data_IF_397421556405
#
_entry.id   IF_397421556405
#
_cell.length_a   1.000
_cell.length_b   1.000
_cell.length_c   1.000
_cell.angle_alpha   90.00
_cell.angle_beta   90.00
_cell.angle_gamma   90.00
#
_symmetry.space_group_name_H-M   'P 1'
#
loop_
_entity.id
_entity.type
_entity.pdbx_description
1 polymer ?
#
# COMPACT_ATOMS: atom_id res chain seq x y z
N UNK A 1 21.76 1.40 12.37
CA UNK A 1 21.95 2.25 11.24
C UNK A 1 22.96 3.33 11.31
N UNK A 2 24.19 3.32 10.63
CA UNK A 2 25.14 4.81 11.20
C UNK A 2 24.74 5.74 10.11
N UNK A 3 25.54 7.11 10.62
CA UNK A 3 24.61 8.21 9.94
C UNK A 3 25.39 8.32 8.64
N UNK A 4 25.77 6.96 8.36
CA UNK A 4 26.19 7.29 6.39
C UNK A 4 24.83 6.51 5.48
N UNK A 5 23.91 5.84 6.34
CA UNK A 5 22.89 4.90 5.50
C UNK A 5 21.78 6.44 5.00
N UNK A 6 21.57 7.48 5.51
CA UNK A 6 21.10 8.48 4.57
C UNK A 6 21.47 9.31 3.39
N UNK A 7 22.72 8.83 3.19
CA UNK A 7 23.31 9.65 2.14
C UNK A 7 23.25 8.43 0.78
N UNK A 8 22.37 7.56 0.60
CA UNK A 8 21.83 7.30 -0.87
C UNK A 8 21.78 8.14 -2.04
N UNK A 9 22.39 7.82 -2.92
CA UNK A 9 22.09 8.90 -4.05
C UNK A 9 20.58 8.64 -5.17
N UNK A 10 20.45 7.83 -4.99
CA UNK A 10 18.92 7.69 -5.25
C UNK A 10 17.70 8.60 -4.42
N UNK A 11 18.47 8.90 -3.38
CA UNK A 11 17.22 9.39 -2.24
C UNK A 11 17.33 11.29 -2.13
N UNK A 12 16.02 11.26 -1.94
CA UNK A 12 15.86 12.53 -1.53
C UNK A 12 14.35 12.89 -0.73
N UNK A 13 15.36 12.73 0.94
CA UNK A 13 14.30 12.95 2.09
C UNK A 13 13.90 14.33 2.42
N UNK A 14 12.47 14.22 2.73
CA UNK A 14 12.26 15.84 3.50
C UNK A 14 12.85 15.86 4.73
N UNK A 15 12.99 17.42 5.65
CA UNK A 15 13.82 17.68 6.55
C UNK A 15 12.89 16.66 7.32
N UNK A 16 11.74 16.61 7.71
CA UNK A 16 10.96 15.94 8.84
C UNK A 16 11.51 14.63 8.35
N UNK A 17 11.13 13.57 7.85
CA UNK A 17 11.74 12.40 7.63
C UNK A 17 13.22 12.23 7.82
N UNK A 18 13.77 13.02 7.72
CA UNK A 18 15.55 13.00 7.52
C UNK A 18 15.97 12.84 9.12
N UNK A 19 14.57 13.73 9.75
CA UNK A 19 14.94 13.88 11.48
C UNK A 19 14.37 12.79 11.97
N UNK A 20 13.42 12.34 11.41
CA UNK A 20 12.99 11.16 12.29
C UNK A 20 13.06 10.05 12.26
N UNK A 21 13.94 9.55 10.61
CA UNK A 21 14.80 8.23 10.46
C UNK A 21 16.19 8.68 12.03
N UNK A 22 16.40 9.95 12.06
CA UNK A 22 17.76 10.01 12.47
C UNK A 22 17.50 9.89 14.07
N UNK A 23 16.43 10.54 14.71
CA UNK A 23 16.33 10.63 16.31
C UNK A 23 15.29 8.98 16.71
N UNK A 24 15.10 7.98 15.50
CA UNK A 24 14.33 7.27 15.87
C UNK A 24 13.11 7.06 15.94
N UNK A 25 12.37 8.24 15.29
CA UNK A 25 10.84 8.32 15.38
C UNK A 25 9.91 7.14 14.55
N UNK A 26 8.55 7.18 14.53
CA UNK A 26 8.05 6.32 13.82
C UNK A 26 7.88 6.75 12.60
N UNK A 27 8.25 5.97 11.30
CA UNK A 27 7.75 6.92 10.46
C UNK A 27 7.27 5.77 8.98
N UNK A 28 5.92 6.27 8.48
CA UNK A 28 4.56 5.19 7.40
C UNK A 28 4.97 5.50 6.14
N UNK A 29 5.40 5.00 5.20
CA UNK A 29 5.58 5.47 4.00
C UNK A 29 4.01 5.32 3.38
N UNK A 30 4.18 6.05 2.38
CA UNK A 30 2.92 6.43 1.73
C UNK A 30 2.83 6.36 0.46
N UNK A 31 2.29 5.35 -0.34
CA UNK A 31 2.22 5.87 -2.40
C UNK A 31 1.86 6.98 -2.82
N UNK A 32 2.56 7.11 -3.75
CA UNK A 32 1.64 8.43 -4.95
C UNK A 32 1.02 8.03 -5.92
N UNK A 33 0.74 6.74 -6.10
CA UNK A 33 -0.15 6.34 -7.36
C UNK A 33 -1.83 6.73 -6.91
N UNK A 34 -1.89 6.97 -5.54
CA UNK A 34 -3.50 7.26 -5.48
C UNK A 34 -4.03 9.04 -5.64
N UNK A 35 -2.34 9.78 -5.86
CA UNK A 35 -2.62 11.00 -5.95
C UNK A 35 -2.65 11.30 -7.61
N UNK A 36 -1.82 10.33 -8.17
CA UNK A 36 -1.63 10.74 -9.71
C UNK A 36 -2.68 10.12 -10.82
N UNK A 37 -3.45 8.85 -10.12
CA UNK A 37 -4.12 8.26 -10.70
C UNK A 37 -5.01 7.75 -10.19
N UNK A 38 -5.75 7.94 -8.70
CA UNK A 38 -6.99 7.58 -8.34
C UNK A 38 -7.83 8.18 -8.00
N UNK A 39 -7.37 9.71 -7.71
CA UNK A 39 -8.59 10.36 -7.85
C UNK A 39 -8.22 11.90 -8.44
N UNK A 40 -9.37 12.46 -9.41
CA UNK A 40 -9.84 13.72 -9.76
C UNK A 40 -8.72 14.61 -8.93
N UNK A 41 -8.19 15.90 -9.80
CA UNK A 41 -7.75 17.06 -9.25
C UNK A 41 -8.88 18.03 -9.02
N UNK A 42 -8.91 18.36 -7.77
CA UNK A 42 -8.15 18.55 -6.68
C UNK A 42 -8.14 17.75 -5.63
N UNK A 43 -9.46 16.33 -5.78
CA UNK A 43 -9.71 15.77 -4.10
C UNK A 43 -8.36 14.82 -4.27
N UNK A 44 -7.88 14.31 -5.31
CA UNK A 44 -6.21 13.63 -5.17
C UNK A 44 -5.22 14.20 -3.87
N UNK A 45 -5.32 15.74 -4.19
CA UNK A 45 -4.44 16.21 -3.34
C UNK A 45 -4.97 16.29 -1.99
N UNK A 46 -6.22 16.77 -1.75
CA UNK A 46 -6.95 16.51 -0.66
C UNK A 46 -7.33 15.30 0.29
N UNK A 47 -6.84 14.09 -0.56
CA UNK A 47 -6.78 12.71 0.06
C UNK A 47 -5.68 12.59 0.42
N UNK A 48 -4.99 12.99 -0.33
CA UNK A 48 -2.94 12.64 0.25
C UNK A 48 -3.37 13.36 1.51
N UNK A 49 -3.47 14.57 2.11
CA UNK A 49 -2.97 15.19 2.95
C UNK A 49 -3.72 14.65 3.79
N UNK A 50 -5.24 14.22 4.37
CA UNK A 50 -6.08 12.86 4.80
C UNK A 50 -5.23 12.04 5.59
N UNK A 51 -4.69 11.30 4.55
CA UNK A 51 -3.71 10.15 4.70
C UNK A 51 -2.65 10.89 5.77
N UNK A 52 -2.01 11.17 5.34
CA UNK A 52 -0.88 12.25 6.07
C UNK A 52 -1.18 11.96 7.56
N UNK A 53 -2.56 13.55 7.68
CA UNK A 53 -3.12 14.02 8.87
C UNK A 53 -3.13 12.45 9.43
N UNK A 54 -3.76 11.44 9.09
CA UNK A 54 -4.03 10.64 9.79
C UNK A 54 -2.97 9.66 10.09
N UNK A 55 -1.63 9.33 9.61
CA UNK A 55 -0.37 8.53 10.31
C UNK A 55 -0.25 9.85 11.33
N UNK A 56 0.04 10.98 10.87
CA UNK A 56 0.67 12.02 12.46
C UNK A 56 -0.43 11.78 13.33
N UNK A 57 -1.86 11.88 12.87
CA UNK A 57 -3.07 11.81 14.27
C UNK A 57 -2.81 10.59 15.52
N UNK A 58 -1.73 8.96 15.01
CA UNK A 58 -1.50 8.48 15.82
C UNK A 58 0.42 8.76 15.81
N UNK A 59 0.39 9.74 16.12
CA UNK A 59 2.06 9.74 16.85
C UNK A 59 2.94 9.31 15.97
N UNK A 60 2.66 8.95 14.31
CA UNK A 60 4.23 8.53 13.38
C UNK A 60 3.95 9.98 12.55
N UNK A 61 5.58 9.79 11.38
CA UNK A 61 5.29 10.51 10.75
C UNK A 61 5.36 10.29 9.02
N UNK A 62 3.97 10.76 8.25
CA UNK A 62 4.23 10.01 6.94
C UNK A 62 5.23 10.72 5.75
N UNK A 63 5.42 9.74 4.74
CA UNK A 63 6.34 9.70 3.95
C UNK A 63 5.98 9.43 2.77
N UNK A 64 5.26 10.60 2.24
CA UNK A 64 4.33 9.75 0.92
C UNK A 64 6.04 10.15 -0.06
N UNK A 65 5.60 8.94 -0.97
CA UNK A 65 7.05 8.40 -1.88
C UNK A 65 6.61 8.79 -3.24
N UNK A 66 7.73 9.58 -3.93
CA UNK A 66 7.20 9.86 -5.41
C UNK A 66 8.81 9.24 -6.18
N UNK A 67 8.78 9.60 -7.64
CA UNK A 67 10.27 9.67 -8.41
C UNK A 67 9.97 11.12 -9.49
N UNK A 68 10.86 12.04 -8.68
CA UNK A 68 11.28 13.07 -9.55
C UNK A 68 12.89 13.35 -10.10
N UNK A 69 13.03 14.25 -10.81
CA UNK A 69 14.64 14.72 -11.31
C UNK A 69 15.83 13.36 -11.18
N UNK A 70 15.37 11.95 -11.20
CA UNK A 70 16.14 10.46 -11.15
C UNK A 70 16.47 10.31 -9.62
N UNK A 71 15.56 11.00 -8.43
CA UNK A 71 15.69 10.64 -7.41
C UNK A 71 14.42 10.03 -7.12
N UNK A 72 13.85 9.28 -5.87
CA UNK A 72 13.07 8.67 -5.01
C UNK A 72 12.85 10.28 -4.39
N UNK A 73 11.84 10.77 -4.20
CA UNK A 73 11.21 11.73 -3.01
C UNK A 73 10.84 10.97 -1.65
N UNK A 74 11.36 10.76 -0.63
CA UNK A 74 11.15 10.49 0.46
C UNK A 74 9.84 11.55 1.34
N UNK A 75 9.11 11.82 1.40
CA UNK A 75 8.22 12.78 2.23
C UNK A 75 8.25 13.66 1.50
N UNK A 76 7.44 13.90 0.36
CA UNK A 76 6.80 15.21 -0.33
C UNK A 76 6.43 16.14 0.45
N UNK A 77 6.90 17.08 0.34
CA UNK A 77 5.93 18.34 0.59
C UNK A 77 4.52 18.58 0.38
N UNK A 78 3.85 19.75 1.16
CA UNK A 78 2.67 20.08 0.35
C UNK A 78 2.47 20.37 -0.86
N UNK A 79 3.77 21.37 -1.39
CA UNK A 79 4.37 21.59 -2.68
C UNK A 79 4.19 20.53 -3.72
N UNK A 80 4.81 19.49 -3.32
CA UNK A 80 5.09 18.37 -4.02
C UNK A 80 4.07 17.48 -3.92
N UNK A 81 3.01 17.31 -3.22
CA UNK A 81 1.58 16.72 -3.29
C UNK A 81 0.57 17.64 -4.19
N UNK A 82 0.93 18.68 -4.33
CA UNK A 82 -0.03 19.83 -4.97
C UNK A 82 0.53 19.67 -6.56
N UNK A 83 2.40 19.66 -6.48
CA UNK A 83 2.61 19.53 -7.77
C UNK A 83 2.54 18.37 -8.85
N UNK A 84 1.81 17.16 -7.85
CA UNK A 84 2.02 15.90 -8.27
C UNK A 84 0.63 15.49 -8.85
N UNK A 85 -0.14 16.29 -7.89
CA UNK A 85 -2.40 15.83 -7.91
C UNK A 85 -2.51 17.03 -8.91
N UNK A 86 -1.63 17.96 -9.42
CA UNK A 86 -1.72 19.06 -10.86
C UNK A 86 -1.52 18.35 -11.85
N UNK A 87 -0.36 17.38 -11.86
CA UNK A 87 0.21 17.15 -13.89
C UNK A 87 -0.34 15.96 -13.79
N UNK A 88 -0.43 16.15 -15.28
CA UNK A 88 -1.28 15.05 -16.21
C UNK A 88 0.12 14.46 -16.69
N UNK A 89 0.04 13.29 -17.16
CA UNK A 89 0.64 12.31 -17.34
C UNK A 89 2.14 11.97 -16.41
N UNK A 90 2.11 11.75 -15.61
CA UNK A 90 2.94 11.47 -14.55
C UNK A 90 2.90 9.29 -15.02
N UNK A 91 4.13 8.96 -15.41
CA UNK A 91 4.13 7.51 -15.47
C UNK A 91 3.67 7.19 -13.85
N UNK A 92 2.73 5.97 -14.25
CA UNK A 92 2.17 4.74 -13.12
C UNK A 92 3.28 3.61 -12.89
N UNK A 93 4.66 3.71 -11.80
CA UNK A 93 5.66 3.01 -11.58
C UNK A 93 5.66 2.54 -10.97
N UNK A 94 5.98 0.94 -11.59
CA UNK A 94 5.89 -0.38 -11.00
C UNK A 94 7.54 -0.82 -10.57
N UNK A 95 8.12 -1.25 -10.08
CA UNK A 95 9.20 -2.27 -9.13
C UNK A 95 10.04 -1.88 -10.74
N UNK A 96 9.50 -2.74 -11.84
CA UNK A 96 10.11 -2.89 -13.21
C UNK A 96 10.65 -1.82 -13.68
N UNK A 97 10.06 -0.87 -13.57
CA UNK A 97 9.59 0.81 -14.11
C UNK A 97 10.84 1.87 -13.51
N UNK A 98 11.06 1.58 -12.27
CA UNK A 98 12.25 2.31 -11.33
C UNK A 98 13.47 2.81 -12.20
N UNK A 99 14.26 1.78 -12.84
CA UNK A 99 15.42 2.28 -13.42
C UNK A 99 15.34 2.67 -14.49
N UNK A 100 14.66 2.72 -15.49
CA UNK A 100 14.08 3.91 -16.31
C UNK A 100 13.54 5.27 -16.11
N UNK A 101 12.86 5.08 -15.51
CA UNK A 101 12.54 6.61 -14.87
C UNK A 101 13.39 7.31 -14.39
N UNK A 102 13.97 6.77 -13.05
CA UNK A 102 15.39 7.28 -12.84
C UNK A 102 16.32 7.80 -13.69
N UNK A 103 16.65 6.85 -14.86
CA UNK A 103 17.83 7.30 -15.63
C UNK A 103 17.09 8.53 -16.61
N UNK A 104 16.08 8.69 -16.83
CA UNK A 104 15.55 9.47 -17.63
C UNK A 104 14.89 10.61 -16.52
N UNK A 105 15.33 11.03 -15.40
CA UNK A 105 14.90 12.01 -14.63
C UNK A 105 13.46 12.42 -14.66
N UNK A 106 12.47 11.20 -15.74
CA UNK A 106 11.21 11.77 -15.47
C UNK A 106 10.71 12.17 -13.78
N UNK A 107 9.13 12.15 -13.89
CA UNK A 107 8.08 12.27 -13.47
C UNK A 107 7.42 10.13 -12.80
N UNK A 108 7.73 9.90 -11.81
CA UNK A 108 6.91 8.66 -11.36
C UNK A 108 5.89 8.92 -10.45
N UNK A 109 4.65 8.23 -10.34
CA UNK A 109 3.87 8.10 -8.94
C UNK A 109 4.36 6.63 -8.92
N UNK A 110 4.91 6.40 -7.49
CA UNK A 110 4.88 5.10 -7.18
C UNK A 110 3.68 4.20 -7.11
N UNK A 111 3.89 2.77 -7.27
CA UNK A 111 2.81 1.95 -7.02
C UNK A 111 3.17 1.45 -5.36
N UNK A 112 2.22 0.25 -4.98
CA UNK A 112 2.71 -0.24 -3.56
C UNK A 112 4.09 -0.92 -3.94
N UNK A 113 4.49 -1.70 -5.22
CA UNK A 113 5.76 -2.74 -5.19
C UNK A 113 7.11 -1.18 -5.42
N UNK A 114 6.81 -0.08 -6.23
CA UNK A 114 7.87 0.75 -6.29
C UNK A 114 8.16 1.87 -4.58
N UNK A 115 7.11 1.39 -4.31
CA UNK A 115 7.02 2.42 -2.99
C UNK A 115 7.81 1.56 -1.87
N UNK A 116 7.61 0.22 -1.83
CA UNK A 116 8.55 -0.74 -0.95
C UNK A 116 10.18 -0.84 -1.12
N UNK A 117 10.32 -0.48 -2.17
CA UNK A 117 11.74 -0.32 -3.14
C UNK A 117 12.06 0.71 -2.23
N UNK A 118 11.80 1.98 -2.42
CA UNK A 118 12.09 3.07 -2.01
C UNK A 118 11.95 3.27 -0.07
N UNK A 119 10.95 2.25 0.53
CA UNK A 119 10.86 2.34 1.83
C UNK A 119 11.97 1.78 2.51
N UNK A 120 12.33 0.30 1.89
CA UNK A 120 13.37 -0.81 2.13
C UNK A 120 14.43 0.05 2.15
N UNK A 121 14.83 0.73 0.99
CA UNK A 121 16.05 1.49 0.99
C UNK A 121 16.27 2.90 1.58
N UNK A 122 15.08 3.29 1.91
CA UNK A 122 15.14 4.42 3.41
C UNK A 122 15.13 3.82 4.39
N UNK A 123 15.19 2.73 4.64
CA UNK A 123 14.97 2.34 6.13
C UNK A 123 13.47 2.28 6.66
N UNK A 124 12.57 3.07 6.14
CA UNK A 124 11.15 2.75 6.85
C UNK A 124 10.55 1.54 6.75
N UNK A 125 10.17 1.16 7.91
CA UNK A 125 9.84 -0.44 7.85
C UNK A 125 8.17 -0.62 8.18
N UNK A 126 7.72 0.46 7.89
CA UNK A 126 5.63 0.36 7.81
C UNK A 126 5.76 1.21 6.39
N UNK A 127 4.68 0.79 5.63
CA UNK A 127 4.45 1.42 4.39
C UNK A 127 2.65 1.01 4.54
N UNK A 128 1.77 1.86 3.93
CA UNK A 128 0.19 2.06 4.24
C UNK A 128 -0.19 2.02 2.75
N UNK A 129 -1.24 1.24 2.32
CA UNK A 129 -1.98 1.70 1.42
C UNK A 129 -3.43 0.81 1.65
N UNK A 130 -4.23 1.21 0.28
CA UNK A 130 -5.72 1.37 0.89
C UNK A 130 -6.38 -0.37 0.35
N UNK A 131 -4.90 -0.78 -0.83
CA UNK A 131 -4.98 -2.49 -1.25
C UNK A 131 -4.06 -2.47 -1.81
N UNK A 132 -4.03 -3.84 -1.63
CA UNK A 132 -2.44 -4.16 -2.55
C UNK A 132 -2.87 -4.86 -3.90
N UNK A 133 -2.03 -5.22 -4.98
CA UNK A 133 -2.45 -6.04 -5.78
C UNK A 133 -2.58 -7.21 -5.70
N UNK A 134 -2.96 -8.12 -6.52
CA UNK A 134 -2.97 -9.60 -6.30
C UNK A 134 -3.15 -10.42 -7.92
N UNK A 135 -3.48 -11.76 -7.54
CA UNK A 135 -3.42 -12.35 -8.64
C UNK A 135 -4.67 -11.86 -9.39
N UNK A 136 -4.94 -11.59 -10.70
CA UNK A 136 -5.89 -11.21 -11.63
C UNK A 136 -6.94 -12.60 -11.57
N UNK A 137 -8.25 -12.48 -11.63
CA UNK A 137 -9.30 -13.62 -12.26
C UNK A 137 -8.71 -14.05 -13.61
N UNK A 138 -8.78 -14.76 -13.61
CA UNK A 138 -8.17 -15.57 -15.30
C UNK A 138 -6.91 -16.05 -15.12
N UNK A 139 -5.73 -15.42 -14.20
CA UNK A 139 -4.09 -15.62 -14.11
C UNK A 139 -3.78 -17.16 -13.94
N UNK A 140 -4.66 -18.12 -14.13
CA UNK A 140 -4.03 -19.34 -14.32
C UNK A 140 -4.32 -19.85 -16.06
N UNK A 141 -4.28 -18.93 -16.58
CA UNK A 141 -4.27 -18.56 -17.86
C UNK A 141 -3.21 -17.61 -18.61
N UNK A 142 -3.47 -16.20 -18.06
CA UNK A 142 -3.40 -15.30 -18.73
C UNK A 142 -2.11 -14.89 -17.77
N UNK A 143 -1.35 -15.19 -16.73
CA UNK A 143 -0.38 -14.90 -16.09
C UNK A 143 -0.47 -13.83 -15.55
N UNK A 144 -1.54 -12.90 -15.73
CA UNK A 144 -1.98 -11.56 -15.02
C UNK A 144 -1.93 -11.50 -13.42
N UNK A 145 -0.28 -11.04 -12.45
CA UNK A 145 -0.12 -11.73 -11.41
C UNK A 145 0.50 -10.61 -10.84
N UNK A 146 0.14 -9.25 -9.64
CA UNK A 146 0.76 -8.18 -9.77
C UNK A 146 2.11 -8.20 -9.42
N UNK A 147 2.94 -7.18 -9.43
CA UNK A 147 4.05 -7.45 -8.77
C UNK A 147 4.64 -7.16 -7.73
N UNK A 148 3.51 -6.75 -7.24
CA UNK A 148 3.18 -6.23 -5.66
C UNK A 148 3.73 -7.95 -4.41
N UNK A 149 3.10 -8.59 -5.42
CA UNK A 149 3.53 -10.03 -4.85
C UNK A 149 4.72 -10.69 -4.53
N UNK A 150 5.51 -10.01 -5.60
CA UNK A 150 7.27 -10.41 -5.88
C UNK A 150 7.75 -9.34 -5.19
N UNK A 151 7.37 -8.10 -4.68
CA UNK A 151 7.90 -7.34 -4.38
C UNK A 151 7.84 -7.57 -2.69
N UNK A 152 7.01 -8.29 -1.90
CA UNK A 152 6.59 -8.54 -0.86
C UNK A 152 7.85 -9.39 -0.29
N UNK A 153 8.14 -10.41 -1.34
CA UNK A 153 9.52 -11.65 -0.94
C UNK A 153 11.11 -10.31 -0.93
N UNK A 154 10.53 -9.46 -1.14
CA UNK A 154 12.08 -8.24 -1.35
C UNK A 154 12.29 -7.41 -0.75
N UNK A 155 11.48 -6.77 0.12
CA UNK A 155 11.44 -5.18 0.31
C UNK A 155 11.18 -6.21 2.05
N UNK A 156 11.64 -5.74 2.95
CA UNK A 156 11.87 -5.94 4.53
C UNK A 156 10.94 -4.80 4.89
N UNK A 157 9.45 -4.78 4.96
CA UNK A 157 8.24 -3.49 4.89
C UNK A 157 7.27 -4.48 5.39
N UNK A 158 6.69 -3.48 6.37
CA UNK A 158 5.60 -4.25 7.35
C UNK A 158 4.61 -3.76 6.51
N UNK A 159 3.15 -4.00 5.82
CA UNK A 159 2.57 -3.17 4.60
C UNK A 159 1.00 -3.60 5.31
N UNK A 160 0.69 -2.43 5.30
CA UNK A 160 -0.58 -2.38 6.11
C UNK A 160 -1.53 -2.31 5.22
N UNK A 161 -3.13 -2.45 4.83
CA UNK A 161 -3.98 -2.63 3.88
C UNK A 161 -5.23 -3.01 4.37
N UNK A 162 -6.29 -2.98 3.57
CA UNK A 162 -7.37 -3.25 3.78
C UNK A 162 -7.82 -4.75 2.49
N UNK A 163 -6.52 -5.69 2.29
CA UNK A 163 -6.40 -6.68 1.56
C UNK A 163 -6.05 -6.50 0.31
N UNK A 164 -6.42 -7.25 -0.50
CA UNK A 164 -6.47 -7.06 -2.00
C UNK A 164 -7.39 -6.63 -2.69
N UNK A 165 -7.91 -5.58 -4.01
CA UNK A 165 -8.24 -4.73 -4.33
C UNK A 165 -9.38 -6.03 -4.83
N UNK A 166 -10.85 -5.64 -4.84
CA UNK A 166 -12.24 -6.94 -5.11
C UNK A 166 -12.06 -7.25 -6.02
N UNK A 167 -11.76 -6.67 -7.09
CA UNK A 167 -11.88 -6.94 -8.87
C UNK A 167 -10.36 -7.84 -9.07
N UNK A 168 -9.70 -8.47 -7.70
CA UNK A 168 -8.95 -9.52 -7.87
C UNK A 168 -9.22 -10.91 -7.50
N UNK A 169 -8.76 -12.17 -7.90
CA UNK A 169 -8.83 -13.39 -7.36
C UNK A 169 -7.89 -13.44 -5.79
N UNK A 170 -8.83 -13.23 -4.70
CA UNK A 170 -8.27 -13.34 -3.23
C UNK A 170 -8.27 -14.57 -3.15
N UNK A 171 -8.44 -15.68 -3.69
CA UNK A 171 -8.37 -16.83 -3.52
C UNK A 171 -6.89 -17.29 -3.73
N UNK A 172 -6.63 -17.24 -5.09
CA UNK A 172 -5.67 -17.39 -5.57
C UNK A 172 -4.66 -16.18 -5.27
N UNK A 173 -4.77 -15.16 -4.90
CA UNK A 173 -3.65 -14.27 -3.99
C UNK A 173 -3.03 -14.97 -2.84
N UNK A 174 -4.01 -15.31 -1.64
CA UNK A 174 -3.78 -15.98 -0.68
C UNK A 174 -2.77 -17.33 -1.28
N UNK A 175 -3.11 -18.33 -1.76
CA UNK A 175 -2.37 -18.82 -2.27
C UNK A 175 -0.77 -18.61 -2.78
N UNK A 176 -1.01 -17.64 -3.71
CA UNK A 176 0.32 -17.15 -4.31
C UNK A 176 1.23 -16.55 -2.83
N UNK A 177 0.76 -15.61 -1.48
CA UNK A 177 1.39 -15.41 -0.98
C UNK A 177 1.73 -16.37 0.24
N UNK A 178 0.82 -17.47 -0.01
CA UNK A 178 1.29 -18.68 1.46
C UNK A 178 2.69 -19.32 0.27
N UNK A 179 2.36 -19.47 -1.00
CA UNK A 179 3.69 -20.43 -1.29
C UNK A 179 5.07 -19.46 -1.33
N UNK A 180 5.06 -18.24 -1.61
CA UNK A 180 5.76 -17.05 -1.57
C UNK A 180 6.48 -17.01 -0.06
N UNK A 181 5.97 -17.97 1.11
CA UNK A 181 6.30 -17.64 2.54
C UNK A 181 5.96 -16.33 2.89
N UNK A 182 4.89 -15.39 2.53
CA UNK A 182 4.62 -13.96 2.96
C UNK A 182 3.48 -14.31 4.26
N UNK A 183 4.05 -13.85 5.39
CA UNK A 183 3.05 -13.43 6.31
C UNK A 183 2.27 -12.57 6.49
N UNK A 184 0.50 -13.16 6.40
CA UNK A 184 -0.01 -12.57 6.50
C UNK A 184 -1.00 -12.34 8.09
N UNK A 185 -1.33 -11.22 9.08
CA UNK A 185 -2.15 -11.17 10.15
C UNK A 185 -2.94 -9.94 10.03
N UNK A 186 -4.55 -10.88 10.24
CA UNK A 186 -5.47 -9.80 10.03
C UNK A 186 -5.35 -9.25 11.56
N UNK A 187 -5.53 -8.05 11.53
CA UNK A 187 -5.78 -7.24 12.93
C UNK A 187 -7.47 -7.01 13.49
N UNK A 188 -7.50 -7.76 14.04
CA UNK A 188 -9.03 -7.90 15.45
C UNK A 188 -10.18 -8.16 14.03
N UNK A 189 -9.90 -9.48 12.99
CA UNK A 189 -10.37 -9.77 12.17
C UNK A 189 -9.99 -11.26 11.88
N UNK A 190 -10.80 -12.59 11.64
CA UNK A 190 -11.19 -13.42 11.41
C UNK A 190 -10.86 -13.79 10.09
N UNK A 191 -11.23 -12.71 9.32
CA UNK A 191 -11.34 -12.87 8.00
C UNK A 191 -10.51 -12.15 7.03
N UNK A 192 -9.72 -12.10 5.82
CA UNK A 192 -8.98 -11.64 5.01
C UNK A 192 -9.84 -10.68 4.63
N UNK A 193 -9.76 -9.22 4.51
CA UNK A 193 -10.63 -8.28 4.31
C UNK A 193 -10.59 -8.53 2.46
N UNK A 194 -12.14 -7.86 1.91
CA UNK A 194 -11.86 -8.07 0.12
C UNK A 194 -12.15 -6.35 0.10
N UNK A 195 -11.17 -5.19 0.40
CA UNK A 195 -11.06 -3.80 0.15
C UNK A 195 -12.15 -2.98 0.79
N UNK A 196 -13.53 -2.75 -0.58
CA UNK A 196 -14.56 -2.01 -0.19
C UNK A 196 -15.47 -3.23 0.98
N UNK A 197 -15.05 -4.65 0.74
CA UNK A 197 -16.23 -5.26 1.19
C UNK A 197 -15.19 -5.85 3.15
N UNK A 198 -15.95 -5.86 4.14
CA UNK A 198 -15.45 -6.04 5.26
C UNK A 198 -14.66 -7.62 5.31
N UNK A 199 -15.86 -8.46 4.60
CA UNK A 199 -15.32 -9.74 4.47
C UNK A 199 -15.18 -10.25 2.95
N UNK A 200 -14.14 -10.94 2.80
CA UNK A 200 -14.37 -11.97 1.35
C UNK A 200 -14.75 -13.29 1.67
N UNK A 201 -14.85 -13.50 2.85
CA UNK A 201 -15.28 -15.21 3.26
C UNK A 201 -13.83 -16.29 2.79
N UNK A 202 -12.93 -15.96 3.16
CA UNK A 202 -11.42 -16.38 3.01
C UNK A 202 -11.04 -16.14 4.41
N UNK A 203 -11.00 -17.40 5.42
CA UNK A 203 -10.24 -17.48 6.49
C UNK A 203 -8.94 -16.30 6.35
N UNK A 204 -8.54 -15.89 7.53
CA UNK A 204 -7.23 -15.02 7.54
C UNK A 204 -6.44 -16.12 8.27
N UNK A 205 -5.09 -16.44 7.77
CA UNK A 205 -4.21 -17.09 8.48
C UNK A 205 -4.05 -17.21 9.57
N UNK A 206 -3.77 -15.69 10.35
CA UNK A 206 -3.12 -15.64 11.52
C UNK A 206 -3.79 -14.10 11.97
N UNK A 207 -4.64 -14.03 13.07
CA UNK A 207 -5.31 -12.86 13.40
C UNK A 207 -4.79 -12.68 15.01
N UNK A 208 -3.95 -11.07 15.42
CA UNK A 208 -3.85 -10.63 16.09
C UNK A 208 -4.46 -9.50 16.60
N UNK A 209 -4.89 -9.29 18.10
CA UNK A 209 -5.66 -8.16 18.12
C UNK A 209 -4.99 -6.81 19.12
N UNK A 210 -3.61 -7.45 19.30
CA UNK A 210 -2.76 -6.02 20.08
C UNK A 210 -1.82 -5.85 19.66
N UNK A 211 -1.48 -4.35 19.44
CA UNK A 211 -0.44 -3.59 18.32
C UNK A 211 0.33 -3.88 19.13
N UNK A 212 1.06 -4.59 19.83
CA UNK A 212 2.79 -5.16 20.52
C UNK A 212 3.40 -6.57 20.17
N UNK A 213 1.67 -7.01 20.49
CA UNK A 213 1.89 -8.36 19.54
C UNK A 213 2.30 -8.37 18.01
N UNK A 214 1.70 -7.61 17.45
CA UNK A 214 2.09 -7.47 16.37
C UNK A 214 3.29 -6.92 15.62
N UNK A 215 3.90 -5.96 16.62
CA UNK A 215 4.99 -5.62 16.56
C UNK A 215 6.01 -6.22 17.17
N UNK A 216 5.90 -7.35 17.84
CA UNK A 216 6.79 -8.61 18.07
C UNK A 216 6.88 -9.48 17.09
N UNK A 217 5.98 -9.94 16.31
CA UNK A 217 5.49 -10.41 15.02
C UNK A 217 6.45 -10.03 14.36
N UNK A 218 6.30 -9.01 13.65
CA UNK A 218 7.40 -8.29 12.56
C UNK A 218 8.75 -8.59 13.07
N UNK A 219 9.14 -7.90 14.02
CA UNK A 219 10.53 -8.20 14.65
C UNK A 219 10.79 -9.92 14.30
N UNK A 220 10.50 -10.68 14.66
CA UNK A 220 10.66 -11.91 15.01
C UNK A 220 10.73 -12.62 13.40
N UNK A 221 9.78 -12.33 12.65
CA UNK A 221 10.10 -12.86 11.27
C UNK A 221 11.34 -11.91 11.03
N UNK A 222 11.91 -10.91 10.81
CA UNK A 222 13.01 -10.45 10.59
C UNK A 222 14.17 -10.97 11.20
N UNK A 223 14.31 -11.00 12.43
CA UNK A 223 15.46 -11.76 13.48
C UNK A 223 15.49 -13.33 13.16
N UNK A 224 14.36 -14.11 12.03
CA UNK A 224 14.55 -15.40 11.71
C UNK A 224 15.47 -15.25 10.13
N UNK A 225 15.87 -14.07 9.73
CA UNK A 225 17.07 -13.78 9.22
C UNK A 225 16.05 -13.60 7.41
N UNK A 226 14.88 -13.24 7.83
CA UNK A 226 13.70 -13.24 6.63
C UNK A 226 13.59 -11.69 5.73
N UNK A 227 14.16 -11.60 4.65
CA UNK A 227 13.54 -10.36 4.22
C UNK A 227 12.41 -9.81 3.75
N UNK A 228 11.85 -10.65 3.74
CA UNK A 228 10.20 -10.47 3.16
C UNK A 228 9.62 -9.30 3.94
N UNK A 229 8.52 -8.69 3.28
CA UNK A 229 7.40 -8.37 4.13
C UNK A 229 6.54 -9.12 4.90
N UNK A 230 6.10 -8.65 5.82
CA UNK A 230 4.71 -8.79 6.67
C UNK A 230 3.43 -7.87 6.17
N UNK A 231 2.91 -8.84 5.66
CA UNK A 231 1.05 -8.33 5.38
C UNK A 231 0.60 -8.08 6.88
N UNK A 232 -0.28 -6.89 6.78
CA UNK A 232 -1.25 -6.94 8.09
C UNK A 232 -2.41 -6.14 7.23
N UNK A 233 -3.43 -6.95 7.35
CA UNK A 233 -4.70 -6.53 7.05
C UNK A 233 -5.61 -5.74 8.07
N UNK A 234 -6.45 -4.74 7.48
CA UNK A 234 -7.27 -4.10 8.53
C UNK A 234 -8.82 -3.88 7.69
N UNK A 235 -9.59 -4.58 8.10
CA UNK A 235 -11.21 -4.51 7.43
C UNK A 235 -11.56 -3.07 7.41
N UNK A 236 -12.20 -2.62 6.50
CA UNK A 236 -12.97 -1.42 6.55
C UNK A 236 -14.17 -1.34 7.88
N UNK A 237 -14.38 -0.50 7.77
CA UNK A 237 -15.44 0.22 8.95
C UNK A 237 -16.74 -0.52 8.09
N UNK A 238 -17.31 -0.87 9.42
CA UNK A 238 -18.89 -1.41 9.23
C UNK A 238 -19.67 -0.46 8.51
N UNK A 239 -19.80 1.13 8.78
CA UNK A 239 -20.46 2.01 8.25
C UNK A 239 -20.59 2.27 7.16
N UNK A 240 -19.39 2.12 6.13
CA UNK A 240 -19.09 2.57 5.05
C UNK A 240 -18.42 1.37 4.01
N UNK A 241 -18.75 0.18 4.63
CA UNK A 241 -18.63 -1.20 3.86
C UNK A 241 -20.00 -1.19 2.62
N UNK A 242 -19.30 -2.19 1.62
CA UNK A 242 -20.22 -2.03 0.46
C UNK A 242 -20.43 -3.68 0.63
N UNK A 243 -21.88 -3.92 0.56
CA UNK A 243 -22.52 -5.72 0.29
C UNK A 243 -21.66 -6.19 -0.78
N UNK A 244 -20.93 -7.87 -0.40
CA UNK A 244 -19.98 -8.36 -1.34
C UNK A 244 -20.56 -8.83 -2.61
N UNK A 245 -21.96 -9.38 -2.60
CA UNK A 245 -22.51 -10.10 -3.68
C UNK A 245 -23.07 -8.96 -4.63
N UNK A 246 -23.27 -7.50 -3.98
CA UNK A 246 -23.47 -6.31 -5.26
C UNK A 246 -22.28 -6.06 -5.76
N UNK A 247 -20.85 -6.08 -5.69
CA UNK A 247 -19.69 -5.91 -5.55
C UNK A 247 -19.08 -6.96 -6.60
N UNK A 248 -19.48 -8.00 -6.45
CA UNK A 248 -19.32 -9.25 -7.17
C UNK A 248 -19.77 -9.26 -8.47
N UNK A 249 -21.10 -8.94 -8.39
CA UNK A 249 -22.14 -8.88 -9.58
C UNK A 249 -21.89 -8.14 -10.50
N UNK A 250 -21.18 -7.15 -10.22
CA UNK A 250 -20.86 -6.04 -10.84
C UNK A 250 -19.20 -6.34 -11.60
N UNK A 251 -18.33 -6.90 -10.62
CA UNK A 251 -17.40 -7.35 -11.34
C UNK A 251 -17.51 -8.15 -12.27
N UNK A 252 -18.68 -9.14 -12.18
CA UNK A 252 -18.72 -9.92 -13.35
C UNK A 252 -18.84 -9.60 -14.38
N UNK A 253 -20.07 -8.66 -14.76
CA UNK A 253 -20.44 -8.13 -15.81
C UNK A 253 -19.20 -6.98 -16.22
N UNK A 254 -18.45 -6.44 -15.29
CA UNK A 254 -17.61 -5.70 -16.26
C UNK A 254 -16.61 -6.22 -16.22
N UNK A 255 -16.20 -7.57 -15.94
CA UNK A 255 -14.95 -8.85 -16.88
C UNK A 255 -15.39 -8.88 -18.01
N UNK A 256 -16.58 -9.66 -17.91
CA UNK A 256 -17.10 -9.72 -19.41
C UNK A 256 -16.74 -8.84 -20.72
N UNK A 257 -17.55 -7.76 -20.28
CA UNK A 257 -17.32 -6.61 -21.29
C UNK A 257 -15.71 -6.34 -21.72
N UNK A 258 -14.87 -6.24 -20.47
CA UNK A 258 -13.60 -6.12 -20.94
C UNK A 258 -12.66 -7.48 -21.89
N UNK A 259 -13.35 -8.07 -21.41
CA UNK A 259 -12.76 -9.33 -22.37
C UNK A 259 -13.86 -8.95 -23.96
N UNK A 260 -14.45 -9.06 -24.15
CA UNK A 260 -15.63 -8.55 -25.33
C UNK A 260 -14.73 -7.37 -25.82
N UNK A 261 -14.51 -6.48 -25.17
CA UNK A 261 -13.56 -5.33 -25.70
C UNK A 261 -12.07 -5.32 -25.90
N UNK A 262 -11.84 -6.16 -25.46
CA UNK A 262 -10.40 -6.93 -25.37
C UNK A 262 -9.03 -6.19 -24.41
N UNK A 263 -9.52 -5.46 -23.56
CA UNK A 263 -9.16 -4.58 -22.72
C UNK A 263 -8.35 -5.62 -21.32
N UNK A 264 -7.18 -6.01 -21.59
CA UNK A 264 -6.20 -7.03 -20.82
C UNK A 264 -5.44 -5.74 -20.17
N UNK A 265 -4.15 -6.85 -19.14
CA UNK A 265 -3.01 -6.47 -18.60
C UNK A 265 -3.21 -4.96 -17.90
N UNK A 266 -2.31 -3.87 -18.24
CA UNK A 266 -2.22 -2.66 -17.24
C UNK A 266 -3.69 -2.15 -17.27
N UNK A 267 -4.53 -1.89 -18.33
CA UNK A 267 -5.64 -1.84 -18.73
C UNK A 267 -6.96 -2.17 -17.98
N UNK A 268 -6.62 -3.31 -17.33
CA UNK A 268 -8.02 -3.76 -16.75
C UNK A 268 -8.16 -3.46 -15.52
N UNK A 269 -6.96 -3.21 -14.40
CA UNK A 269 -7.59 -2.65 -13.03
C UNK A 269 -8.21 -1.65 -13.52
N UNK A 270 -8.05 -0.31 -14.09
CA UNK A 270 -8.60 0.91 -13.95
C UNK A 270 -10.18 0.93 -14.89
N UNK A 271 -10.21 -0.11 -15.84
CA UNK A 271 -11.44 -0.72 -16.30
C UNK A 271 -12.68 -1.00 -15.17
N UNK A 272 -12.24 -2.25 -14.41
CA UNK A 272 -13.20 -2.63 -13.90
C UNK A 272 -13.06 -1.59 -12.67
N UNK A 273 -12.13 -0.76 -11.89
CA UNK A 273 -12.65 0.13 -10.99
C UNK A 273 -13.88 1.05 -11.90
N UNK A 274 -13.45 1.44 -12.47
CA UNK A 274 -14.31 2.41 -13.24
C UNK A 274 -16.22 1.90 -13.18
N UNK A 275 -16.09 0.64 -13.92
CA UNK A 275 -17.30 0.25 -14.08
C UNK A 275 -17.82 0.33 -12.39
N UNK A 276 -17.24 -0.53 -11.47
CA UNK A 276 -17.56 -0.62 -9.75
C UNK A 276 -17.94 0.67 -9.68
N UNK A 277 -17.16 1.82 -9.79
CA UNK A 277 -17.75 3.26 -9.33
C UNK A 277 -18.59 3.62 -10.34
N UNK A 278 -19.20 3.56 -11.52
CA UNK A 278 -20.35 3.97 -11.75
C UNK A 278 -21.50 3.08 -11.11
N UNK A 279 -21.01 1.90 -11.21
CA UNK A 279 -22.51 0.91 -10.98
C UNK A 279 -23.18 1.20 -9.48
N UNK A 280 -22.19 1.50 -8.27
CA UNK A 280 -22.35 2.03 -6.78
C UNK A 280 -22.77 3.60 -7.10
N UNK A 281 -22.56 4.39 -7.42
CA UNK A 281 -23.12 5.91 -7.82
C UNK A 281 -21.86 6.37 -6.79
N UNK A 282 -20.92 6.26 -7.05
CA UNK A 282 -19.85 6.55 -6.03
C UNK A 282 -20.09 6.40 -4.95
N UNK A 283 -20.18 5.21 -4.16
CA UNK A 283 -20.26 4.50 -2.86
C UNK A 283 -18.79 4.57 -2.63
N UNK A 284 -18.50 3.37 -3.84
CA UNK A 284 -16.95 2.57 -3.37
C UNK A 284 -15.64 3.95 -3.93
N UNK A 285 -15.89 5.12 -4.01
CA UNK A 285 -15.04 6.19 -3.66
C UNK A 285 -15.01 6.67 -2.70
N UNK A 286 -15.86 6.38 -1.43
CA UNK A 286 -16.48 6.67 -0.11
C UNK A 286 -15.48 5.91 0.63
N UNK A 287 -16.24 4.76 0.22
CA UNK A 287 -15.47 3.29 1.05
C UNK A 287 -13.64 3.55 0.04
N UNK A 288 -13.15 3.50 -0.19
CA UNK A 288 -12.28 3.79 -0.91
C UNK A 288 -11.17 4.71 0.28
N UNK A 289 -11.75 6.13 0.12
CA UNK A 289 -11.59 7.19 1.33
C UNK A 289 -11.44 6.79 2.89
N UNK A 290 -12.41 6.01 3.20
CA UNK A 290 -12.20 5.45 4.56
C UNK A 290 -11.29 4.42 4.91
N UNK A 291 -11.35 3.37 3.82
CA UNK A 291 -9.90 2.62 3.86
C UNK A 291 -8.82 2.94 3.79
N UNK A 292 -8.62 4.08 2.88
CA UNK A 292 -7.02 4.71 2.34
C UNK A 292 -6.80 5.71 4.29
N UNK A 293 -7.77 5.99 4.89
CA UNK A 293 -7.29 6.94 6.47
C UNK A 293 -7.49 5.73 7.11
N UNK A 294 -8.09 4.73 7.26
CA UNK A 294 -8.52 3.89 8.32
C UNK A 294 -7.11 2.80 8.54
N UNK A 295 -6.32 2.59 7.01
CA UNK A 295 -5.37 1.95 7.51
C UNK A 295 -3.76 2.62 7.76
N UNK A 296 -4.24 3.74 6.97
CA UNK A 296 -3.31 4.81 7.58
C UNK A 296 -2.87 4.88 8.72
N UNK A 297 -3.74 5.58 9.42
CA UNK A 297 -3.92 5.11 11.34
C UNK A 297 -3.75 4.23 11.75
N UNK A 298 -4.37 2.96 11.24
CA UNK A 298 -3.04 1.41 11.60
C UNK A 298 -1.90 1.43 12.00
N UNK A 299 -1.53 1.92 10.65
CA UNK A 299 -0.10 1.82 10.01
C UNK A 299 0.74 3.17 10.88
N UNK A 300 0.35 4.06 10.84
CA UNK A 300 1.20 5.07 12.64
C UNK A 300 1.08 4.69 13.60
N UNK A 301 0.08 3.56 14.25
CA UNK A 301 0.04 3.16 15.54
C UNK A 301 0.63 1.88 15.83
N UNK A 302 1.00 0.82 14.61
CA UNK A 302 1.58 -0.26 14.77
C UNK A 302 3.46 0.62 14.68
N UNK A 303 3.51 1.43 13.87
CA UNK A 303 4.63 1.71 13.57
C UNK A 303 5.09 2.59 14.92
N UNK A 304 4.47 2.69 15.78
CA UNK A 304 4.55 3.61 17.27
C UNK A 304 4.90 2.48 18.54
N UNK A 305 4.13 1.45 17.76
CA UNK A 305 4.06 0.20 18.81
C UNK A 305 5.60 -0.44 18.41
N UNK A 306 6.02 -0.52 17.51
CA UNK A 306 7.08 -1.39 16.82
C UNK A 306 8.24 -0.71 17.30
N UNK A 307 8.28 0.83 17.10
CA UNK A 307 9.68 1.30 17.37
C UNK A 307 9.42 1.81 19.00
N UNK A 308 8.53 1.56 19.96
CA UNK A 308 8.29 1.74 21.60
C UNK A 308 8.93 0.33 21.40
N UNK A 309 8.95 -1.09 21.23
CA UNK A 309 9.14 -2.33 21.24
C UNK A 309 10.55 -2.44 21.21
N UNK A 310 11.26 -1.59 19.88
CA UNK A 310 12.70 -1.68 19.79
C UNK A 310 13.55 -1.08 20.98
N UNK A 311 12.96 0.28 21.12
CA UNK A 311 13.45 1.51 22.34
C UNK A 311 14.15 0.30 23.71
N UNK A 312 12.75 -0.97 23.71
CA UNK A 312 12.85 -1.54 25.05
C UNK A 312 13.80 -2.39 24.93
N UNK A 313 13.92 -3.11 23.83
CA UNK A 313 15.00 -4.23 23.21
C UNK A 313 16.62 -3.65 23.85
N UNK A 314 16.30 -2.32 23.17
CA UNK A 314 18.01 -1.60 23.13
C UNK A 314 18.42 -1.40 24.89
N UNK A 315 17.27 -1.30 25.29
CA UNK A 315 17.68 -0.84 26.81
C UNK A 315 17.65 -2.17 27.98
N UNK A 316 17.68 -3.50 27.45
CA UNK A 316 17.91 -4.68 28.04
C UNK A 316 19.09 -5.18 27.64
#
# INVERSE_FOLDING_TARGET
MSKTDFEHELLRFSDEVKDALHTGKPVVALESTVIAHGLPYPDNVATARHIEAAVRAEGAIPATIGIENGRFLIGMSDADLERFGATKGIVKTSSRDIPVILAQGGKGATTVASSLVAADLAGIPFFASAGIGGVHRGAEKSMDVSADLIQFTRSRVAVVCAGAKSILDLGLTLEYLETQCVPIISYQSDDFPAFYCRSSGFPSPHRLDDPHVVARAIDMHWKLGNRSSVLITHPIHDSDAIDKDEVESIIREAAIQAEHEGIRGPGATPYLMRAVAKATQGRTVKANMSVLISTAALAGRLACAHTDYLRQQNQA
#
